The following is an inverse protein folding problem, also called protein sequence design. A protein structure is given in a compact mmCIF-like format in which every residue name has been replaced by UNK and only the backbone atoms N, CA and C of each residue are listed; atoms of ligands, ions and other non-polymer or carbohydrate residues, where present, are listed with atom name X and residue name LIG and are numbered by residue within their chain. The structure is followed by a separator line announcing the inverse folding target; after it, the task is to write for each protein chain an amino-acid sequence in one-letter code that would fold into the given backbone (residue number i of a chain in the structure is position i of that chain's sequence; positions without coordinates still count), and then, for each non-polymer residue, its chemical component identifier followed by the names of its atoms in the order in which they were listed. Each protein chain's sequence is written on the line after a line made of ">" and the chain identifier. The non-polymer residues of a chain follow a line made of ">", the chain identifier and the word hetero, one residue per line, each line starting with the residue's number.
data_IF_897413409107
#
_entry.id   IF_897413409107
#
_cell.length_a   1.000
_cell.length_b   1.000
_cell.length_c   1.000
_cell.angle_alpha   90.00
_cell.angle_beta   90.00
_cell.angle_gamma   90.00
#
_symmetry.space_group_name_H-M   'P 1'
#
loop_
_entity.id
_entity.type
_entity.pdbx_description
1 polymer ?
#
# COMPACT_ATOMS: atom_id res chain seq x y z
N UNK A 1 13.39 -55.87 18.25
CA UNK A 1 14.20 -54.60 17.19
C UNK A 1 13.50 -54.07 16.23
N UNK A 2 13.28 -53.01 16.19
CA UNK A 2 13.27 -52.46 15.15
C UNK A 2 13.99 -52.34 13.82
N UNK A 3 14.18 -52.71 12.91
CA UNK A 3 14.85 -52.81 11.46
C UNK A 3 15.64 -51.51 11.29
N UNK A 4 16.44 -51.33 11.29
CA UNK A 4 17.48 -50.20 10.82
C UNK A 4 16.92 -49.39 9.41
N UNK A 5 15.91 -50.46 8.61
CA UNK A 5 14.63 -50.03 7.58
C UNK A 5 14.07 -48.99 7.68
N UNK A 6 13.10 -49.35 8.97
CA UNK A 6 11.96 -49.51 9.62
C UNK A 6 12.46 -47.63 10.21
N UNK A 7 13.25 -47.74 10.84
CA UNK A 7 13.45 -46.71 11.64
C UNK A 7 13.72 -45.61 10.12
N UNK A 8 14.71 -45.77 9.30
CA UNK A 8 14.85 -44.75 8.40
C UNK A 8 13.10 -44.19 7.46
N UNK A 9 12.70 -45.25 7.46
CA UNK A 9 11.51 -44.34 7.03
C UNK A 9 10.56 -43.64 7.79
N UNK A 10 10.40 -44.08 9.05
CA UNK A 10 10.11 -43.50 9.74
C UNK A 10 10.54 -42.06 9.93
N UNK A 11 11.78 -41.49 10.25
CA UNK A 11 12.74 -40.51 9.96
C UNK A 11 12.12 -39.61 8.60
N UNK A 12 12.11 -40.56 7.59
CA UNK A 12 11.67 -39.86 6.12
C UNK A 12 10.17 -39.22 5.93
N UNK A 13 9.30 -40.13 6.69
CA UNK A 13 8.05 -39.84 7.17
C UNK A 13 7.91 -38.21 7.90
N UNK A 14 8.36 -38.07 9.11
CA UNK A 14 8.45 -37.02 9.69
C UNK A 14 9.13 -36.20 9.39
N UNK A 15 10.28 -36.29 8.49
CA UNK A 15 10.90 -34.89 7.59
C UNK A 15 9.74 -34.49 6.79
N UNK A 16 9.19 -35.06 5.86
CA UNK A 16 8.11 -34.62 4.95
C UNK A 16 6.93 -34.18 5.53
N UNK A 17 6.46 -34.76 6.79
CA UNK A 17 5.26 -34.48 7.47
C UNK A 17 6.17 -32.68 7.73
N UNK A 18 6.84 -32.77 8.51
CA UNK A 18 7.52 -31.35 8.80
C UNK A 18 7.46 -30.09 7.92
N UNK A 19 7.78 -30.93 6.79
CA UNK A 19 8.04 -29.87 6.07
C UNK A 19 6.88 -29.91 5.20
N UNK A 20 5.65 -30.19 5.04
CA UNK A 20 4.30 -29.92 4.57
C UNK A 20 3.68 -28.81 5.78
N UNK A 21 4.17 -29.40 7.01
CA UNK A 21 3.54 -28.02 8.34
C UNK A 21 3.99 -26.78 8.10
N UNK A 22 5.51 -26.77 8.03
CA UNK A 22 5.54 -25.33 7.79
C UNK A 22 5.45 -24.59 6.45
N UNK A 23 5.24 -25.84 5.15
CA UNK A 23 4.75 -25.05 3.96
C UNK A 23 3.02 -24.62 3.95
N UNK A 24 2.34 -25.56 4.60
CA UNK A 24 0.99 -24.86 5.43
C UNK A 24 0.70 -23.73 6.04
N UNK A 25 1.85 -23.56 7.28
CA UNK A 25 1.92 -22.06 7.81
C UNK A 25 2.31 -20.80 6.77
N UNK A 26 3.62 -20.82 5.84
CA UNK A 26 4.08 -20.07 5.40
C UNK A 26 2.75 -19.67 4.35
N UNK A 27 2.04 -20.72 3.80
CA UNK A 27 1.01 -20.19 3.03
C UNK A 27 -0.17 -19.41 4.07
N UNK A 28 -0.04 -19.71 4.70
CA UNK A 28 -1.37 -19.27 5.84
C UNK A 28 -0.95 -17.57 6.26
N UNK A 29 -0.03 -17.42 6.36
CA UNK A 29 0.80 -16.09 6.86
C UNK A 29 1.16 -15.51 6.20
N UNK A 30 0.92 -15.84 4.66
CA UNK A 30 1.03 -14.71 3.39
C UNK A 30 -0.09 -14.25 3.01
N UNK A 31 -0.87 -15.39 3.28
CA UNK A 31 -2.46 -14.71 2.72
C UNK A 31 -2.98 -13.28 3.67
N UNK A 32 -2.58 -12.88 4.22
CA UNK A 32 -3.09 -11.41 4.75
C UNK A 32 -1.38 -10.87 4.79
N UNK A 33 -0.32 -10.61 4.25
CA UNK A 33 0.54 -10.31 4.49
C UNK A 33 0.22 -9.24 3.25
N UNK A 34 -0.54 -9.89 1.71
CA UNK A 34 0.13 -9.29 0.19
C UNK A 34 -1.06 -8.60 0.22
N UNK A 35 -0.86 -7.00 0.50
CA UNK A 35 -1.58 -6.23 0.11
C UNK A 35 -1.83 -5.68 -1.40
N UNK A 36 -2.61 -5.80 -2.28
CA UNK A 36 -2.55 -5.69 -3.18
C UNK A 36 -2.98 -4.47 -3.65
N UNK A 37 -2.38 -3.52 -4.91
CA UNK A 37 -2.01 -2.20 -5.48
C UNK A 37 -3.03 -2.65 -6.40
N UNK A 38 -4.12 -1.35 -5.91
CA UNK A 38 -5.40 -1.12 -7.53
C UNK A 38 -5.77 0.45 -7.79
N UNK A 39 -5.89 0.55 -8.75
CA UNK A 39 -6.25 1.89 -9.29
C UNK A 39 -8.08 2.30 -9.16
N UNK A 40 -8.05 3.19 -8.79
CA UNK A 40 -9.42 3.15 -9.13
C UNK A 40 -10.91 2.72 -9.83
N UNK A 41 -9.96 2.96 -11.24
CA UNK A 41 -10.61 2.01 -12.51
C UNK A 41 -10.18 0.16 -12.50
N UNK A 42 -9.50 -0.12 -12.28
CA UNK A 42 -9.36 -1.42 -11.75
C UNK A 42 -10.12 -1.91 -10.65
N UNK A 43 -10.54 -1.19 -9.46
CA UNK A 43 -11.56 -1.23 -8.62
C UNK A 43 -12.81 -1.86 -9.02
N UNK A 44 -13.45 -0.36 -9.95
CA UNK A 44 -14.51 -0.63 -10.12
C UNK A 44 -14.83 -1.61 -11.15
N UNK A 45 -13.61 -1.99 -12.42
CA UNK A 45 -13.89 -2.88 -13.00
C UNK A 45 -13.47 -4.69 -12.39
N UNK A 46 -13.31 -4.61 -10.90
CA UNK A 46 -13.02 -6.01 -10.79
C UNK A 46 -14.06 -6.05 -9.59
N UNK A 47 -14.77 -7.44 -9.53
CA UNK A 47 -15.45 -7.76 -8.55
C UNK A 47 -15.24 -7.93 -7.22
N UNK A 48 -14.74 -6.75 -6.43
CA UNK A 48 -13.58 -7.09 -4.87
C UNK A 48 -14.70 -7.44 -3.74
N UNK A 49 -14.46 -8.55 -3.29
CA UNK A 49 -14.98 -8.96 -2.21
C UNK A 49 -15.01 -7.85 -1.08
N UNK A 50 -15.66 -7.19 -0.42
CA UNK A 50 -15.57 -6.41 0.81
C UNK A 50 -14.95 -7.03 1.96
N UNK A 51 -14.39 -8.28 2.05
CA UNK A 51 -13.45 -8.64 2.96
C UNK A 51 -12.10 -8.33 2.95
N UNK A 52 -11.64 -8.29 1.46
CA UNK A 52 -10.16 -7.55 1.23
C UNK A 52 -10.05 -6.69 1.74
N UNK A 53 -8.98 -6.81 2.41
CA UNK A 53 -8.00 -5.40 1.92
C UNK A 53 -6.98 -5.24 1.52
N UNK A 54 -6.97 -3.75 0.60
CA UNK A 54 -5.36 -3.41 -0.20
C UNK A 54 -5.22 -2.14 -0.36
N UNK A 55 -4.81 -1.99 -1.06
CA UNK A 55 -4.15 -0.25 -1.22
C UNK A 55 -5.01 0.07 -2.32
N UNK A 56 -5.30 1.51 -1.87
CA UNK A 56 -5.85 2.06 -3.62
C UNK A 56 -5.26 3.34 -3.39
N UNK A 57 -4.58 3.45 -4.77
CA UNK A 57 -3.52 3.95 -5.24
C UNK A 57 -3.82 5.37 -6.38
N UNK A 58 -3.84 6.82 -6.01
CA UNK A 58 -4.38 7.43 -7.07
C UNK A 58 -3.98 9.07 -6.69
N UNK A 59 -4.67 9.96 -7.57
CA UNK A 59 -4.48 11.29 -7.02
C UNK A 59 -6.00 11.74 -5.86
N UNK A 60 -5.78 12.89 -4.66
CA UNK A 60 -6.84 13.39 -4.26
C UNK A 60 -7.34 14.52 -5.26
N UNK A 61 -8.46 14.28 -5.48
CA UNK A 61 -9.56 14.85 -6.22
C UNK A 61 -9.47 16.27 -6.03
N UNK A 62 -9.95 17.17 -6.33
CA UNK A 62 -9.62 18.63 -6.27
C UNK A 62 -11.04 18.75 -6.00
N UNK A 63 -10.98 20.16 -4.74
CA UNK A 63 -11.89 20.46 -3.95
C UNK A 63 -13.37 19.13 -3.64
N UNK A 64 -12.80 18.00 -3.52
CA UNK A 64 -13.13 16.67 -2.69
C UNK A 64 -13.21 16.80 -1.49
N UNK A 65 -12.05 17.22 -0.70
CA UNK A 65 -11.95 16.98 0.90
C UNK A 65 -13.32 17.97 1.62
N UNK A 66 -13.75 16.84 2.16
CA UNK A 66 -14.72 17.47 3.55
C UNK A 66 -14.60 16.72 5.01
N UNK A 67 -13.81 17.84 5.78
CA UNK A 67 -13.96 17.25 6.92
C UNK A 67 -15.24 17.21 7.72
N UNK A 68 -15.42 16.31 8.41
CA UNK A 68 -16.57 16.04 9.30
C UNK A 68 -16.36 16.12 10.51
N UNK A 69 -17.35 15.70 11.43
CA UNK A 69 -17.88 16.41 12.42
C UNK A 69 -16.16 15.37 13.64
N UNK A 70 -15.73 15.90 14.24
CA UNK A 70 -14.68 14.99 14.48
C UNK A 70 -13.35 14.65 13.98
N UNK A 71 -12.64 13.24 13.95
CA UNK A 71 -11.61 12.99 13.32
C UNK A 71 -11.70 12.43 11.84
N UNK A 72 -13.02 12.49 11.40
CA UNK A 72 -13.80 11.69 10.58
C UNK A 72 -13.68 12.67 9.07
N UNK A 73 -12.62 12.16 7.79
CA UNK A 73 -12.52 13.45 6.69
C UNK A 73 -12.98 11.93 5.14
N UNK A 74 -13.74 12.84 4.81
CA UNK A 74 -13.72 11.91 3.45
C UNK A 74 -13.51 12.94 2.21
N UNK A 75 -12.91 12.34 1.03
CA UNK A 75 -12.25 12.99 -0.39
C UNK A 75 -12.66 11.76 -1.32
N UNK A 76 -12.35 11.89 -2.44
CA UNK A 76 -12.25 10.71 -3.55
C UNK A 76 -11.03 10.65 -3.98
N UNK A 77 -10.43 9.54 -3.99
CA UNK A 77 -9.22 9.08 -5.15
C UNK A 77 -9.49 9.11 -6.49
N UNK A 78 -9.14 9.70 -7.58
CA UNK A 78 -9.07 9.23 -9.02
C UNK A 78 -7.71 8.64 -9.24
N UNK A 79 -8.22 8.53 -10.49
CA UNK A 79 -6.81 8.03 -11.62
C UNK A 79 -6.73 8.81 -12.89
N UNK A 80 -7.50 9.97 -12.78
CA UNK A 80 -8.12 10.50 -13.75
C UNK A 80 -8.98 10.12 -15.12
N UNK A 81 -9.78 9.14 -14.58
CA UNK A 81 -10.53 8.43 -15.54
C UNK A 81 -11.78 7.86 -14.37
N UNK A 82 -11.89 7.26 -12.99
CA UNK A 82 -12.60 7.13 -11.87
C UNK A 82 -12.15 7.73 -11.30
N UNK A 83 -12.70 7.67 -9.78
CA UNK A 83 -13.07 8.39 -8.43
C UNK A 83 -13.76 7.58 -7.96
N UNK A 84 -13.03 7.50 -6.70
CA UNK A 84 -13.89 6.58 -5.80
C UNK A 84 -14.16 7.61 -4.29
N UNK A 85 -15.32 7.54 -3.86
CA UNK A 85 -15.25 7.88 -2.42
C UNK A 85 -14.41 6.94 -1.60
N UNK A 86 -13.27 7.97 -0.93
CA UNK A 86 -12.73 7.25 0.07
C UNK A 86 -13.09 8.12 2.09
N UNK A 87 -13.48 6.97 2.61
CA UNK A 87 -13.70 7.81 4.19
C UNK A 87 -12.59 7.51 5.21
N UNK A 88 -11.77 8.50 5.78
CA UNK A 88 -10.91 8.16 6.78
C UNK A 88 -10.81 8.97 7.90
N UNK A 89 -11.05 8.05 9.06
CA UNK A 89 -11.04 8.23 10.48
C UNK A 89 -9.58 8.42 11.02
N UNK A 90 -8.90 9.80 11.09
CA UNK A 90 -7.68 9.58 12.06
C UNK A 90 -7.08 10.58 11.59
N UNK A 91 -5.78 11.00 11.81
CA UNK A 91 -4.96 12.38 11.31
C UNK A 91 -4.14 11.87 10.40
N UNK A 92 -4.50 13.05 9.04
CA UNK A 92 -4.15 13.08 8.10
C UNK A 92 -2.26 13.49 8.37
N UNK A 93 -1.34 12.60 7.39
CA UNK A 93 -0.05 13.00 6.79
C UNK A 93 -0.12 14.65 6.60
N UNK A 94 1.32 14.97 7.43
CA UNK A 94 1.72 16.28 6.67
C UNK A 94 1.45 16.97 5.34
N UNK A 95 1.81 16.08 4.49
CA UNK A 95 1.74 16.49 3.07
C UNK A 95 0.76 15.53 2.18
N UNK A 96 -0.63 15.22 2.47
CA UNK A 96 -1.63 15.50 2.33
C UNK A 96 -2.31 16.43 1.97
N UNK A 97 -2.82 16.86 0.52
CA UNK A 97 -2.69 17.64 -0.18
C UNK A 97 -4.41 17.14 -1.17
N UNK A 98 -4.86 18.11 -1.42
CA UNK A 98 -5.84 18.00 -2.70
C UNK A 98 -4.47 17.95 -4.11
N UNK A 99 -4.99 17.32 -5.37
CA UNK A 99 -3.93 16.84 -6.27
C UNK A 99 -2.60 16.58 -6.20
N UNK A 100 -2.78 16.13 -4.70
CA UNK A 100 -1.39 15.03 -4.53
C UNK A 100 -1.46 13.60 -4.65
N UNK A 101 -0.73 12.98 -4.95
CA UNK A 101 -0.24 11.45 -4.73
C UNK A 101 -0.94 10.57 -3.83
N UNK A 102 -1.58 9.83 -3.36
CA UNK A 102 -1.51 8.86 -2.25
C UNK A 102 -1.80 7.51 -2.09
N UNK A 103 -1.75 6.79 -1.32
CA UNK A 103 -2.29 5.60 -0.97
C UNK A 103 -2.87 5.43 -0.22
N UNK A 104 -3.95 4.44 -0.02
CA UNK A 104 -4.58 4.27 1.57
C UNK A 104 -4.66 2.85 1.28
N UNK A 105 -4.54 2.08 2.63
CA UNK A 105 -4.37 1.04 3.09
C UNK A 105 -6.80 0.66 3.35
N UNK A 106 -7.09 -0.09 3.00
CA UNK A 106 -8.43 -0.69 3.85
C UNK A 106 -9.25 -1.50 2.85
N UNK A 107 -10.69 -1.11 2.93
CA UNK A 107 -11.22 -2.21 2.42
C UNK A 107 -12.26 -0.80 1.60
N UNK A 108 -13.10 -1.71 0.11
CA UNK A 108 -14.15 -1.00 -0.36
C UNK A 108 -15.43 -1.74 0.08
N UNK A 109 -16.60 -1.01 0.48
CA UNK A 109 -17.19 -1.63 0.97
C UNK A 109 -18.91 -0.52 0.48
N UNK A 110 -19.79 -1.43 0.05
CA UNK A 110 -20.89 -0.36 -0.16
C UNK A 110 -20.64 0.74 -1.24
N UNK A 111 -19.65 0.53 -1.86
CA UNK A 111 -19.58 1.51 -2.70
C UNK A 111 -18.20 2.63 -2.65
N UNK A 112 -17.95 2.80 -1.21
CA UNK A 112 -16.67 3.82 -0.43
C UNK A 112 -15.60 2.99 -0.26
N UNK A 113 -14.84 3.58 -0.27
CA UNK A 113 -13.32 2.72 -0.21
C UNK A 113 -12.86 3.18 1.36
N UNK A 114 -12.90 2.62 2.97
CA UNK A 114 -12.96 2.63 4.00
C UNK A 114 -11.19 2.48 4.46
N UNK A 115 -10.71 3.48 4.48
CA UNK A 115 -9.46 3.86 4.79
C UNK A 115 -8.99 4.09 5.50
N UNK A 116 -7.68 2.83 6.07
CA UNK A 116 -7.31 2.84 7.76
C UNK A 116 -6.12 3.45 7.91
N UNK A 117 -5.26 3.22 6.57
CA UNK A 117 -3.96 4.15 6.79
C UNK A 117 -3.60 4.93 5.45
N UNK A 118 -3.19 5.96 5.34
CA UNK A 118 -3.20 6.82 4.63
C UNK A 118 -1.79 7.11 4.16
N UNK A 119 -1.01 7.20 2.96
CA UNK A 119 0.35 7.48 2.57
C UNK A 119 0.15 8.30 1.60
N UNK A 120 0.71 10.09 2.19
CA UNK A 120 1.41 10.81 0.76
C UNK A 120 2.03 10.55 0.36
N UNK A 121 2.46 10.67 -0.74
CA UNK A 121 3.25 10.27 -1.63
C UNK A 121 4.27 11.65 -2.22
N UNK A 122 5.75 11.83 -1.49
CA UNK A 122 6.46 12.29 -2.01
C UNK A 122 6.62 12.95 -3.67
N UNK A 123 6.43 14.21 -4.28
CA UNK A 123 6.79 14.07 -5.55
C UNK A 123 8.32 14.11 -5.93
N UNK A 124 8.74 13.13 -6.62
CA UNK A 124 10.10 13.02 -7.10
C UNK A 124 10.59 13.88 -7.48
N UNK A 125 10.16 14.68 -8.13
CA UNK A 125 10.60 16.12 -8.71
C UNK A 125 10.79 17.08 -7.43
N UNK A 126 11.52 16.80 -6.56
CA UNK A 126 12.04 17.72 -5.73
C UNK A 126 13.56 17.52 -5.39
N UNK A 127 14.25 18.11 -6.58
CA UNK A 127 15.57 18.55 -6.68
C UNK A 127 15.92 19.31 -5.46
N UNK A 128 16.61 19.10 -4.56
CA UNK A 128 16.97 20.28 -3.45
C UNK A 128 17.34 21.18 -4.12
N UNK A 129 17.05 22.86 -4.05
CA UNK A 129 17.61 24.09 -4.62
C UNK A 129 19.63 23.79 -4.66
N UNK A 130 19.77 23.26 -3.41
CA UNK A 130 21.02 23.48 -2.83
C UNK A 130 22.27 22.69 -3.56
N UNK A 131 21.55 21.32 -4.32
CA UNK A 131 22.71 21.38 -5.31
C UNK A 131 22.72 21.98 -6.53
N UNK A 132 22.03 22.79 -7.04
CA UNK A 132 22.26 23.71 -8.17
C UNK A 132 23.23 24.97 -7.94
N UNK A 133 22.98 25.45 -6.52
CA UNK A 133 23.61 26.18 -5.82
C UNK A 133 25.11 25.94 -6.29
N UNK A 134 25.85 24.67 -5.25
CA UNK A 134 27.23 24.40 -5.52
C UNK A 134 27.79 23.97 -6.86
N UNK A 135 26.67 23.77 -7.47
CA UNK A 135 27.48 23.74 -8.83
C UNK A 135 27.66 24.96 -9.76
N UNK A 136 26.94 25.88 -9.43
CA UNK A 136 26.91 27.29 -9.92
C UNK A 136 28.69 27.87 -9.02
N UNK A 137 28.64 27.48 -7.79
CA UNK A 137 30.04 28.33 -7.04
C UNK A 137 31.28 27.53 -7.29
N UNK A 138 31.14 25.96 -8.08
CA UNK A 138 32.18 25.31 -8.33
C UNK A 138 32.68 26.07 -9.74
N UNK A 139 31.58 26.39 -10.71
CA UNK A 139 31.99 26.83 -12.00
C UNK A 139 32.77 28.77 -12.07
N UNK A 140 32.19 29.30 -10.76
CA UNK A 140 33.01 30.93 -10.87
C UNK A 140 33.97 30.64 -10.03
N UNK A 141 34.64 29.99 -9.42
CA UNK A 141 35.65 29.58 -8.61
C UNK A 141 36.98 29.43 -9.84
N UNK A 142 36.39 28.86 -11.09
CA UNK A 142 37.28 28.49 -11.64
C UNK A 142 37.50 29.46 -12.63
N UNK A 143 36.66 30.23 -12.90
CA UNK A 143 37.11 31.43 -14.23
C UNK A 143 38.14 32.77 -13.40
N UNK A 144 38.32 32.47 -12.19
CA UNK A 144 38.90 33.60 -11.43
C UNK A 144 40.39 33.20 -11.28
#
# INVERSE_FOLDING_TARGET
>A
MISKKKQRIRWLILAIFMIATASLIIGFSLKDGIEYYKSPTQVLSSDISEKIKFRLGGLVEDSSLVKSSGKKISFNITDNQNSIPTSFEGILPDLFAENQGVIASGKYINGVFVAEEILAKHDESYLPKAVSYTHLRAHETILD
#
